data_IF_138235705823
#
_entry.id   IF_138235705823
#
_cell.length_a   1.000
_cell.length_b   1.000
_cell.length_c   1.000
_cell.angle_alpha   90.00
_cell.angle_beta   90.00
_cell.angle_gamma   90.00
#
_symmetry.space_group_name_H-M   'P 1'
#
loop_
_entity.id
_entity.type
_entity.pdbx_description
1 polymer ?
#
# COMPACT_ATOMS: atom_id res chain seq x y z
N UNK A 1 17.59 6.58 -5.17
CA UNK A 1 17.23 7.75 -4.76
C UNK A 1 16.02 7.71 -4.09
N UNK A 2 15.66 8.69 -3.00
CA UNK A 2 15.10 8.77 -1.42
C UNK A 2 13.92 9.44 -1.87
N UNK A 3 12.86 8.86 -2.31
CA UNK A 3 11.30 9.57 -2.40
C UNK A 3 10.97 10.03 -1.19
N UNK A 4 10.37 11.20 -0.91
CA UNK A 4 10.08 12.17 0.05
C UNK A 4 8.18 12.14 0.70
N UNK A 5 8.04 11.59 1.58
CA UNK A 5 6.31 11.12 1.65
C UNK A 5 5.99 13.27 1.49
N UNK A 6 6.10 13.85 2.61
CA UNK A 6 5.92 15.53 2.34
C UNK A 6 5.85 15.99 1.53
N UNK A 7 7.22 15.30 0.47
CA UNK A 7 7.10 16.60 -0.92
C UNK A 7 5.49 15.74 -1.48
N UNK A 8 5.26 14.42 -1.29
CA UNK A 8 4.12 13.54 -2.25
C UNK A 8 2.69 14.50 -2.06
N UNK A 9 3.16 14.78 -0.56
CA UNK A 9 2.16 15.60 0.27
C UNK A 9 1.60 16.84 -0.25
N UNK A 10 2.71 17.56 0.18
CA UNK A 10 2.93 18.77 -0.43
C UNK A 10 2.54 19.23 -2.01
N UNK A 11 3.05 17.87 -2.67
CA UNK A 11 2.68 18.59 -4.07
C UNK A 11 1.07 18.53 -4.29
N UNK A 12 0.54 17.34 -3.60
CA UNK A 12 -0.84 17.57 -3.91
C UNK A 12 -1.68 17.21 -5.26
N UNK A 13 -0.88 16.25 -5.98
CA UNK A 13 -1.48 16.15 -7.58
C UNK A 13 -1.41 15.19 -7.48
N UNK A 14 -1.92 14.78 -8.81
CA UNK A 14 -3.43 13.47 -8.99
C UNK A 14 -2.46 12.38 -9.25
N UNK A 15 -0.93 12.14 -9.14
CA UNK A 15 0.42 11.36 -9.47
C UNK A 15 0.72 10.65 -8.08
N UNK A 16 -0.29 9.49 -7.43
CA UNK A 16 0.50 8.97 -6.10
C UNK A 16 1.88 8.58 -6.29
N UNK A 17 2.61 8.96 -5.64
CA UNK A 17 3.72 7.65 -5.64
C UNK A 17 3.55 6.28 -5.70
N UNK A 18 4.05 5.62 -6.51
CA UNK A 18 3.94 4.26 -6.38
C UNK A 18 4.92 3.49 -5.87
N UNK A 19 5.20 2.35 -4.84
CA UNK A 19 6.11 1.93 -4.34
C UNK A 19 5.86 0.43 -5.16
N UNK A 20 6.52 0.20 -6.25
CA UNK A 20 6.43 -0.92 -6.88
C UNK A 20 7.15 -2.01 -6.13
N UNK A 21 6.35 -3.19 -5.42
CA UNK A 21 7.27 -4.37 -4.72
C UNK A 21 7.26 -5.46 -5.68
N UNK A 22 6.49 -5.81 -6.96
CA UNK A 22 6.51 -6.88 -7.93
C UNK A 22 5.30 -6.68 -8.71
N UNK A 23 6.62 -6.44 -10.52
CA UNK A 23 5.77 -6.17 -11.46
C UNK A 23 5.30 -7.14 -11.87
N UNK A 24 5.63 -8.57 -11.46
CA UNK A 24 4.95 -9.43 -12.44
C UNK A 24 3.78 -9.97 -11.79
N UNK A 25 3.67 -9.77 -10.67
CA UNK A 25 2.16 -9.87 -9.54
C UNK A 25 1.35 -8.84 -9.82
N UNK A 26 1.71 -8.10 -10.27
CA UNK A 26 0.97 -6.67 -10.20
C UNK A 26 1.17 -6.07 -8.39
N UNK A 27 1.87 -5.90 -7.82
CA UNK A 27 2.20 -6.08 -6.37
C UNK A 27 2.49 -4.73 -5.91
N UNK A 28 1.71 -3.72 -5.58
CA UNK A 28 2.64 -2.17 -5.68
C UNK A 28 1.32 -1.58 -4.41
N UNK A 29 2.48 -0.38 -3.99
CA UNK A 29 1.56 0.35 -2.40
C UNK A 29 1.77 1.84 -2.96
N UNK A 30 0.26 2.17 -3.38
CA UNK A 30 0.26 3.52 -3.84
C UNK A 30 -0.16 4.28 -2.47
N UNK A 31 0.85 5.68 -2.84
CA UNK A 31 0.51 6.61 -2.07
C UNK A 31 -0.40 7.95 -2.27
N UNK A 32 -1.38 7.48 -1.36
CA UNK A 32 -2.71 8.47 -1.81
C UNK A 32 -2.82 9.64 -0.68
N UNK A 33 -1.95 10.96 -1.42
CA UNK A 33 -2.23 12.06 -0.15
C UNK A 33 -4.10 12.36 0.60
N UNK A 34 -4.11 12.34 1.30
CA UNK A 34 -5.37 12.91 2.01
C UNK A 34 -5.52 14.68 1.65
N UNK A 35 -6.50 14.95 1.22
CA UNK A 35 -6.93 16.65 0.64
C UNK A 35 -6.44 17.54 1.77
N UNK A 36 -6.25 17.07 2.81
CA UNK A 36 -6.33 17.96 4.02
C UNK A 36 -4.33 18.28 4.29
N UNK A 37 -3.23 17.93 3.19
CA UNK A 37 -2.23 17.93 3.23
C UNK A 37 -1.53 17.61 4.65
N UNK A 38 -2.35 16.66 5.73
CA UNK A 38 -1.94 16.55 6.98
C UNK A 38 -1.81 15.23 6.86
N UNK A 39 -1.88 14.41 6.19
CA UNK A 39 -1.69 12.70 6.37
C UNK A 39 -1.90 11.99 5.00
N UNK A 40 -1.52 11.11 4.43
CA UNK A 40 -2.16 10.24 3.23
C UNK A 40 -2.60 8.75 3.49
N UNK A 41 -3.08 7.62 2.45
CA UNK A 41 -3.50 6.68 2.53
C UNK A 41 -2.34 5.90 1.98
N UNK A 42 -1.74 4.89 2.58
CA UNK A 42 -1.20 3.39 1.84
C UNK A 42 -1.86 2.72 1.65
N UNK A 43 -2.48 2.93 0.00
CA UNK A 43 -3.12 1.72 -0.63
C UNK A 43 -2.57 0.38 -1.05
N UNK A 44 -2.33 -0.77 -0.43
CA UNK A 44 -1.51 -1.76 -0.81
C UNK A 44 -2.72 -2.36 -1.97
N UNK A 45 -2.34 -2.79 -3.10
CA UNK A 45 -2.49 -3.13 -4.88
C UNK A 45 -2.26 -4.59 -4.63
N UNK A 46 -2.48 -5.57 -5.38
CA UNK A 46 -2.31 -7.04 -5.88
C UNK A 46 -3.27 -7.35 -6.87
N UNK A 47 -2.54 -7.11 -8.00
CA UNK A 47 -3.81 -7.69 -9.10
C UNK A 47 -3.59 -8.89 -9.59
N UNK A 48 -2.98 -10.15 -9.18
CA UNK A 48 -2.80 -11.25 -9.00
C UNK A 48 -3.24 -12.36 -7.82
N UNK A 49 -4.70 -12.80 -8.44
CA UNK A 49 -5.84 -13.68 -7.47
C UNK A 49 -5.03 -14.65 -6.97
N UNK A 50 -3.74 -15.52 -7.00
CA UNK A 50 -3.07 -16.33 -7.29
C UNK A 50 -2.76 -16.02 -5.65
N UNK A 51 -1.98 -15.13 -5.53
CA UNK A 51 -1.35 -14.45 -4.60
C UNK A 51 -2.44 -13.88 -3.61
N UNK A 52 -3.13 -13.13 -3.85
CA UNK A 52 -4.06 -11.90 -3.44
C UNK A 52 -4.67 -12.47 -1.95
N UNK A 53 -5.16 -14.06 -1.65
CA UNK A 53 -5.59 -14.36 -0.69
C UNK A 53 -4.47 -14.74 1.04
N UNK A 54 -3.56 -15.30 0.13
CA UNK A 54 -2.55 -15.29 0.27
C UNK A 54 -1.78 -14.09 1.38
N UNK A 55 -1.68 -13.58 0.67
CA UNK A 55 -0.87 -11.59 0.67
C UNK A 55 -2.15 -11.14 2.20
N UNK A 56 -3.35 -10.83 1.82
CA UNK A 56 -4.31 -10.71 2.51
C UNK A 56 -4.33 -11.68 4.07
N UNK A 57 -3.92 -12.55 3.99
CA UNK A 57 -3.86 -13.41 5.38
C UNK A 57 -2.84 -13.20 5.88
N UNK A 58 -1.69 -13.00 5.25
CA UNK A 58 -0.65 -12.51 6.01
C UNK A 58 -0.31 -11.20 6.81
N UNK A 59 -1.18 -10.14 5.86
CA UNK A 59 -1.54 -8.65 6.12
C UNK A 59 -2.24 -8.73 7.49
N UNK A 60 -3.07 -9.24 7.50
CA UNK A 60 -4.40 -9.41 8.63
C UNK A 60 -3.53 -9.99 10.09
N UNK A 61 -2.36 -11.20 9.91
CA UNK A 61 -1.43 -11.80 10.88
C UNK A 61 -0.75 -10.45 11.81
N UNK A 62 -0.40 -9.86 10.38
CA UNK A 62 0.91 -8.22 11.42
C UNK A 62 -0.42 -7.24 11.58
N UNK A 63 -1.58 -7.58 11.79
CA UNK A 63 -2.19 -6.53 12.57
C UNK A 63 -3.10 -5.48 11.12
N UNK A 64 -2.91 -5.48 10.34
CA UNK A 64 -2.91 -4.94 9.43
C UNK A 64 -5.06 -4.89 8.93
N UNK A 65 -5.24 -3.66 8.99
CA UNK A 65 -7.07 -3.85 8.92
C UNK A 65 -7.26 -3.65 7.18
N UNK A 66 -7.43 -5.07 6.61
CA UNK A 66 -7.36 -5.22 5.34
C UNK A 66 -8.98 -5.20 4.92
N UNK A 67 -9.36 -4.05 3.89
CA UNK A 67 -10.30 -3.73 3.66
C UNK A 67 -10.61 -4.78 2.67
N UNK A 68 -12.32 -4.76 2.54
CA UNK A 68 -12.89 -6.20 1.47
C UNK A 68 -13.51 -5.51 0.68
N UNK A 69 -13.11 -5.14 -0.74
CA UNK A 69 -13.65 -4.50 -1.66
C UNK A 69 -15.03 -4.51 -1.78
N UNK A 70 -16.48 -3.76 -1.07
CA UNK A 70 -17.83 -3.94 -1.44
C UNK A 70 -18.31 -3.50 -3.11
N UNK A 71 -17.49 -3.13 -3.57
CA UNK A 71 -17.83 -2.51 -5.26
C UNK A 71 -16.63 -2.95 -6.16
N UNK A 72 -17.07 -3.25 -7.01
CA UNK A 72 -15.68 -4.14 -8.27
C UNK A 72 -14.92 -3.28 -9.23
N UNK A 73 -14.95 -2.44 -8.33
CA UNK A 73 -13.63 -0.99 -9.12
C UNK A 73 -12.70 -1.09 -7.88
N UNK A 74 -12.53 -1.81 -6.89
CA UNK A 74 -11.40 -2.15 -5.83
C UNK A 74 -11.08 -3.18 -5.67
N UNK A 75 -11.26 -4.21 -6.46
CA UNK A 75 -11.08 -5.41 -6.53
C UNK A 75 -9.64 -6.09 -6.25
N UNK A 76 -8.94 -5.22 -6.77
CA UNK A 76 -7.31 -5.69 -6.53
C UNK A 76 -6.51 -4.65 -4.90
N UNK A 77 -7.91 -4.05 -4.37
CA UNK A 77 -6.95 -3.57 -3.17
C UNK A 77 -7.19 -4.01 -1.59
N UNK A 78 -6.16 -4.67 -1.31
CA UNK A 78 -5.64 -5.17 -0.35
C UNK A 78 -5.76 -4.83 1.09
N UNK A 79 -5.47 -3.24 1.57
CA UNK A 79 -5.15 -2.86 2.96
C UNK A 79 -5.31 -0.92 2.19
N UNK A 80 -5.40 -0.52 3.49
CA UNK A 80 -5.56 0.71 3.22
C UNK A 80 -5.17 1.25 5.23
N UNK A 81 -4.13 1.91 4.47
CA UNK A 81 -3.62 2.70 5.94
C UNK A 81 -2.98 4.02 6.07
N UNK A 82 -3.63 4.71 6.73
CA UNK A 82 -3.17 6.22 7.40
C UNK A 82 -1.74 6.45 7.40
N UNK A 83 -1.29 7.19 7.03
CA UNK A 83 0.17 7.40 7.77
C UNK A 83 0.19 9.26 7.66
N UNK A 84 1.22 9.72 8.67
CA UNK A 84 0.56 11.28 8.73
C UNK A 84 2.57 11.66 8.86
N UNK A 85 3.20 10.78 8.72
CA UNK A 85 4.68 10.98 8.27
C UNK A 85 5.71 9.98 7.68
N UNK A 86 7.01 10.50 7.13
CA UNK A 86 7.40 9.61 6.23
C UNK A 86 7.96 8.38 7.04
N UNK A 87 8.04 8.79 8.36
CA UNK A 87 8.76 7.59 9.10
C UNK A 87 7.66 6.20 9.23
N UNK A 88 6.64 6.48 9.45
CA UNK A 88 5.12 5.75 9.79
C UNK A 88 5.00 4.89 7.80
N UNK A 89 5.24 5.85 7.02
CA UNK A 89 4.92 5.35 5.55
C UNK A 89 6.28 4.65 5.44
N UNK A 90 7.56 4.84 5.77
CA UNK A 90 8.60 3.99 5.41
C UNK A 90 8.37 2.47 6.34
N UNK A 91 7.87 2.41 7.64
CA UNK A 91 7.61 1.81 8.11
C UNK A 91 6.57 0.83 7.69
N UNK A 92 5.88 1.36 7.58
CA UNK A 92 4.62 0.03 6.81
C UNK A 92 4.70 -0.60 5.52
N UNK A 93 4.96 0.29 4.66
CA UNK A 93 5.94 -0.11 3.42
C UNK A 93 6.66 -1.50 3.55
N UNK A 94 8.16 -1.24 4.44
CA UNK A 94 8.87 -2.49 4.96
C UNK A 94 8.18 -3.43 5.15
N UNK A 95 7.19 -3.03 6.06
CA UNK A 95 6.46 -4.88 6.90
C UNK A 95 5.46 -5.06 5.72
N UNK A 96 5.05 -4.65 4.91
CA UNK A 96 4.15 -5.27 3.64
C UNK A 96 5.21 -5.49 2.64
N UNK A 97 6.61 -5.25 2.55
CA UNK A 97 7.62 -5.73 1.67
C UNK A 97 7.86 -7.67 2.38
N UNK A 98 7.88 -7.70 3.39
CA UNK A 98 8.14 -8.58 4.48
C UNK A 98 6.69 -9.70 4.22
N UNK A 99 5.78 -9.12 4.52
CA UNK A 99 4.32 -9.88 4.28
C UNK A 99 4.54 -10.36 2.81
N UNK A 100 4.89 -9.34 1.84
CA UNK A 100 5.16 -10.28 0.11
C UNK A 100 6.00 -11.54 0.70
N UNK A 101 7.65 -11.10 0.68
CA UNK A 101 8.70 -11.92 0.72
C UNK A 101 7.92 -13.28 1.19
N UNK A 102 7.19 -13.11 2.01
CA UNK A 102 6.72 -14.65 2.89
C UNK A 102 6.17 -15.42 2.07
N UNK A 103 5.21 -14.56 1.51
CA UNK A 103 3.92 -15.74 0.90
C UNK A 103 4.55 -15.89 -0.91
N UNK A 104 5.93 -15.18 -1.12
CA UNK A 104 5.98 -15.49 -2.46
C UNK A 104 7.24 -16.76 -2.87
N UNK A 105 7.87 -17.04 -1.45
CA UNK A 105 8.41 -18.44 -1.12
C UNK A 105 8.05 -19.36 -1.75
#
# INVERSE_FOLDING_TARGET
MEQNLEEIIKKGRKVGASYILDQEYGVRVDIVPEGDCSSAYLRVVCEDRRIYSKFKSELEKYGFNVITPKKESAKDILGLYKVSNNEEAKAIIVKISECYEKIKK
#
